data_IF_354233275419
#
_entry.id   IF_354233275419
#
_cell.length_a   1.000
_cell.length_b   1.000
_cell.length_c   1.000
_cell.angle_alpha   90.00
_cell.angle_beta   90.00
_cell.angle_gamma   90.00
#
_symmetry.space_group_name_H-M   'P 1'
#
loop_
_entity.id
_entity.type
_entity.pdbx_description
1 polymer ?
#
# COMPACT_ATOMS: atom_id res chain seq x y z
N UNK A 1 17.61 -1.49 -21.44
CA UNK A 1 16.73 -0.22 -21.66
C UNK A 1 16.88 0.36 -20.28
N UNK A 2 18.17 1.36 -20.34
CA UNK A 2 18.18 2.08 -18.89
C UNK A 2 17.22 2.92 -18.50
N UNK A 3 16.31 2.70 -17.20
CA UNK A 3 14.96 3.51 -17.27
C UNK A 3 15.36 4.89 -16.88
N UNK A 4 16.43 4.77 -15.85
CA UNK A 4 16.92 6.28 -15.71
C UNK A 4 17.41 7.30 -16.96
N UNK A 5 17.16 6.93 -17.66
CA UNK A 5 17.41 8.03 -19.22
C UNK A 5 16.98 9.24 -19.23
N UNK A 6 17.65 10.38 -19.24
CA UNK A 6 16.79 11.76 -19.47
C UNK A 6 15.69 11.48 -20.50
N UNK A 7 16.47 10.71 -21.87
CA UNK A 7 15.38 10.98 -22.69
C UNK A 7 14.46 10.03 -22.88
N UNK A 8 14.31 9.25 -21.60
CA UNK A 8 13.19 8.38 -21.58
C UNK A 8 12.08 9.13 -20.72
N UNK A 9 12.34 10.13 -19.81
CA UNK A 9 12.08 11.10 -19.12
C UNK A 9 11.71 12.22 -19.55
N UNK A 10 12.19 12.89 -20.79
CA UNK A 10 11.67 13.81 -21.40
C UNK A 10 10.50 13.77 -22.06
N UNK A 11 10.71 12.66 -23.23
CA UNK A 11 9.43 11.75 -23.73
C UNK A 11 8.31 11.33 -22.71
N UNK A 12 8.40 11.00 -21.66
CA UNK A 12 7.30 11.29 -20.56
C UNK A 12 6.61 11.93 -20.31
N UNK A 13 7.48 13.10 -19.83
CA UNK A 13 7.09 14.30 -19.12
C UNK A 13 5.94 15.14 -20.36
N UNK A 14 6.10 14.75 -21.94
CA UNK A 14 5.64 15.27 -22.96
C UNK A 14 4.13 14.86 -22.97
N UNK A 15 3.96 13.76 -22.50
CA UNK A 15 2.79 13.18 -22.36
C UNK A 15 2.06 13.25 -20.98
N UNK A 16 2.62 13.81 -20.08
CA UNK A 16 2.29 14.06 -18.55
C UNK A 16 2.89 15.32 -18.27
N UNK A 17 2.56 16.35 -18.37
CA UNK A 17 3.12 17.87 -17.71
C UNK A 17 2.86 17.96 -16.36
N UNK A 18 2.39 17.15 -15.48
CA UNK A 18 2.14 17.39 -14.25
C UNK A 18 2.89 16.19 -13.62
N UNK A 19 3.98 15.50 -14.16
CA UNK A 19 4.84 14.88 -13.70
C UNK A 19 6.05 15.31 -13.83
N UNK A 20 6.45 16.72 -14.25
CA UNK A 20 7.16 16.86 -14.38
C UNK A 20 7.97 18.22 -13.33
N UNK A 21 7.05 18.46 -12.24
CA UNK A 21 7.28 18.56 -10.92
C UNK A 21 7.77 17.36 -10.17
N UNK A 22 7.81 16.44 -10.30
CA UNK A 22 8.19 15.26 -9.99
C UNK A 22 10.15 14.24 -9.97
N UNK A 23 11.01 15.19 -11.04
CA UNK A 23 11.91 14.68 -11.45
C UNK A 23 13.24 15.29 -10.22
N UNK A 24 12.86 16.33 -9.50
CA UNK A 24 13.48 17.21 -8.15
C UNK A 24 13.12 17.05 -7.07
N UNK A 25 11.83 15.72 -6.54
CA UNK A 25 11.43 15.39 -5.66
C UNK A 25 12.21 14.22 -4.63
N UNK A 26 12.00 14.71 -3.88
CA UNK A 26 13.29 13.28 -2.78
C UNK A 26 12.20 12.76 -2.24
N UNK A 27 12.17 11.69 -2.36
CA UNK A 27 10.92 10.35 -2.26
C UNK A 27 11.87 9.90 -0.72
N UNK A 28 10.81 10.62 0.52
CA UNK A 28 11.07 10.55 1.58
C UNK A 28 11.02 8.48 1.77
N UNK A 29 11.37 8.34 2.41
CA UNK A 29 11.59 6.87 2.68
C UNK A 29 11.49 5.59 1.80
N UNK A 30 12.24 6.05 0.56
CA UNK A 30 12.49 5.39 -0.41
C UNK A 30 13.29 4.09 0.02
N UNK A 31 13.84 4.05 1.11
CA UNK A 31 15.32 2.38 1.30
C UNK A 31 13.77 1.69 1.59
N UNK A 32 12.97 2.27 2.50
CA UNK A 32 11.90 1.19 3.28
C UNK A 32 10.76 0.71 1.87
N UNK A 33 10.48 1.57 0.98
CA UNK A 33 9.87 1.25 -0.28
C UNK A 33 10.63 0.15 -0.66
N UNK A 34 11.97 0.29 -1.17
CA UNK A 34 12.52 -0.64 -2.01
C UNK A 34 12.87 -1.79 -1.05
N UNK A 35 13.10 -2.04 -0.07
CA UNK A 35 12.95 -2.81 1.02
C UNK A 35 11.88 -4.11 0.49
N UNK A 36 10.83 -3.53 0.70
CA UNK A 36 9.18 -3.97 0.15
C UNK A 36 8.65 -4.76 -0.98
N UNK A 37 9.64 -3.48 -2.45
CA UNK A 37 9.01 -4.02 -3.46
C UNK A 37 10.50 -3.76 -3.93
N UNK A 38 11.36 -3.91 -3.80
CA UNK A 38 12.51 -4.53 -4.65
C UNK A 38 12.32 -6.18 -4.57
N UNK A 39 12.01 -6.73 -6.07
CA UNK A 39 12.06 -8.12 -6.40
C UNK A 39 12.81 -8.74 -5.27
N UNK A 40 12.74 -9.57 -4.57
CA UNK A 40 13.30 -10.77 -3.73
C UNK A 40 13.12 -11.74 -4.56
N UNK A 41 14.99 -11.85 -5.05
CA UNK A 41 15.43 -12.90 -5.66
C UNK A 41 16.11 -13.80 -4.98
N UNK A 42 15.51 -14.37 -3.72
CA UNK A 42 15.41 -15.49 -2.84
C UNK A 42 15.13 -16.40 -3.66
N UNK A 43 16.03 -16.61 -4.28
CA UNK A 43 15.99 -18.19 -4.40
C UNK A 43 17.13 -19.06 -3.36
N UNK A 44 16.49 -18.90 -2.57
CA UNK A 44 17.66 -19.42 -1.44
C UNK A 44 16.60 -20.48 -0.41
N UNK A 45 17.29 -21.90 -0.88
CA UNK A 45 16.88 -22.72 0.28
C UNK A 45 17.02 -22.57 1.41
N UNK A 46 16.49 -21.71 2.30
CA UNK A 46 16.67 -22.07 3.36
C UNK A 46 15.21 -22.16 4.61
N UNK A 47 14.37 -22.50 4.45
CA UNK A 47 13.64 -23.42 5.32
C UNK A 47 13.58 -24.28 5.79
N UNK A 48 14.51 -24.00 6.79
CA UNK A 48 14.96 -24.90 7.91
C UNK A 48 15.68 -24.58 8.98
N UNK A 49 14.38 -24.97 9.78
CA UNK A 49 14.82 -25.26 11.47
C UNK A 49 15.32 -24.22 12.18
N UNK A 50 14.49 -23.59 12.86
CA UNK A 50 14.89 -22.52 14.38
C UNK A 50 14.07 -23.16 15.32
N UNK A 51 14.88 -24.43 15.92
CA UNK A 51 14.18 -24.97 17.45
C UNK A 51 14.41 -23.97 18.32
N UNK A 52 13.30 -23.89 19.47
CA UNK A 52 13.75 -23.32 20.55
C UNK A 52 14.21 -23.67 21.30
N UNK A 53 15.27 -23.32 21.96
CA UNK A 53 16.10 -23.76 23.24
C UNK A 53 16.06 -22.91 24.32
N UNK A 54 15.08 -21.93 25.22
CA UNK A 54 15.32 -21.74 26.36
C UNK A 54 16.90 -22.16 26.77
N UNK A 55 17.51 -21.28 27.42
CA UNK A 55 18.38 -21.60 28.87
C UNK A 55 18.61 -20.19 29.29
N UNK A 56 18.14 -20.50 30.98
CA UNK A 56 18.01 -18.95 31.97
C UNK A 56 19.45 -19.86 32.76
N UNK A 57 20.40 -19.10 32.87
CA UNK A 57 21.30 -19.31 34.23
C UNK A 57 22.84 -18.44 34.36
N UNK A 58 22.54 -17.46 35.62
CA UNK A 58 23.13 -16.50 35.92
C UNK A 58 24.65 -16.81 36.67
N UNK A 59 25.71 -15.62 36.35
CA UNK A 59 26.75 -15.80 37.53
C UNK A 59 27.23 -14.11 37.77
N UNK A 60 27.07 -14.03 38.74
CA UNK A 60 27.82 -12.54 39.19
C UNK A 60 29.17 -12.76 39.92
N UNK A 61 30.20 -12.11 39.22
CA UNK A 61 31.02 -12.06 40.21
C UNK A 61 31.71 -10.38 40.97
N UNK A 62 32.03 -9.86 42.01
CA UNK A 62 31.69 -8.65 42.53
C UNK A 62 33.00 -8.30 42.28
N UNK A 63 33.44 -7.04 42.44
CA UNK A 63 34.73 -6.47 42.87
C UNK A 63 33.85 -5.09 43.10
N UNK A 64 34.48 -4.55 44.18
CA UNK A 64 34.02 -3.51 45.25
C UNK A 64 34.95 -2.24 44.46
N UNK A 65 34.77 -0.73 45.27
CA UNK A 65 35.12 0.53 45.58
C UNK A 65 35.00 1.29 44.35
N UNK A 66 35.25 3.01 44.94
CA UNK A 66 34.04 3.25 46.07
C UNK A 66 32.96 4.58 45.99
N UNK A 67 32.15 4.69 46.34
CA UNK A 67 31.90 6.02 47.22
C UNK A 67 31.70 7.37 46.52
N UNK A 68 30.47 7.24 45.25
CA UNK A 68 30.25 8.92 45.26
C UNK A 68 28.58 9.35 44.92
N UNK A 69 27.90 10.25 45.67
CA UNK A 69 26.58 10.28 45.73
C UNK A 69 26.11 11.13 44.87
N UNK A 70 25.99 10.39 43.58
CA UNK A 70 24.76 10.74 42.55
C UNK A 70 23.22 10.02 42.66
N UNK A 71 23.06 11.51 43.19
CA UNK A 71 21.71 11.79 43.06
C UNK A 71 20.60 11.57 41.46
N UNK A 72 20.51 10.76 41.15
CA UNK A 72 19.64 10.70 39.66
C UNK A 72 18.20 9.36 40.14
N UNK A 73 17.72 10.22 41.23
CA UNK A 73 16.61 10.21 41.14
C UNK A 73 15.67 9.69 39.99
N UNK A 74 15.30 8.73 39.68
CA UNK A 74 13.92 7.70 39.31
C UNK A 74 13.53 8.56 37.88
N UNK A 75 14.47 8.53 37.26
CA UNK A 75 14.17 8.99 35.88
C UNK A 75 14.15 7.90 34.64
N UNK A 76 15.34 6.90 35.11
CA UNK A 76 14.94 5.19 34.38
C UNK A 76 13.69 4.65 34.40
N UNK A 77 13.34 4.53 35.56
CA UNK A 77 11.93 3.55 35.67
C UNK A 77 10.59 4.39 35.16
N UNK A 78 10.49 5.71 34.93
CA UNK A 78 9.46 6.39 34.09
C UNK A 78 9.78 6.04 32.59
N UNK A 79 10.64 6.43 32.21
CA UNK A 79 11.01 5.83 31.17
C UNK A 79 10.80 4.71 30.67
N UNK A 80 11.60 3.32 31.47
CA UNK A 80 10.63 1.88 31.19
C UNK A 80 9.52 1.84 31.03
N UNK A 81 8.60 2.30 31.82
CA UNK A 81 7.06 2.64 31.97
C UNK A 81 6.26 2.74 30.67
N UNK A 82 7.10 3.98 30.53
CA UNK A 82 6.46 4.61 29.30
C UNK A 82 6.66 3.80 28.01
N UNK A 83 7.37 3.06 28.07
CA UNK A 83 7.94 2.65 26.46
C UNK A 83 7.00 1.14 26.84
N UNK A 84 7.06 0.45 28.17
CA UNK A 84 5.68 -0.62 28.14
C UNK A 84 4.46 0.14 28.11
N UNK A 85 4.10 0.63 28.55
CA UNK A 85 2.41 1.41 28.04
C UNK A 85 2.32 1.69 26.94
N UNK A 86 3.68 2.05 26.04
CA UNK A 86 3.56 2.26 24.43
C UNK A 86 3.27 1.22 23.80
N UNK A 87 3.91 -0.10 23.90
CA UNK A 87 4.04 -1.36 23.53
C UNK A 87 2.97 -1.94 23.45
N UNK A 88 1.98 -1.94 24.95
CA UNK A 88 0.66 -2.45 25.40
C UNK A 88 -0.63 -1.86 24.16
N UNK A 89 -0.49 -0.39 24.70
CA UNK A 89 -1.52 0.18 23.26
C UNK A 89 -1.11 0.19 22.29
N UNK A 90 -0.56 -0.25 21.43
CA UNK A 90 -0.08 -0.46 19.89
C UNK A 90 -0.69 -2.05 19.71
N UNK A 91 -0.20 -2.94 20.73
CA UNK A 91 -0.55 -4.04 20.28
C UNK A 91 -2.48 -4.60 21.17
N UNK A 92 -2.93 -3.71 22.03
CA UNK A 92 -4.31 -3.51 22.24
C UNK A 92 -4.92 -2.96 20.76
N UNK A 93 -4.71 -1.83 20.33
CA UNK A 93 -5.07 -1.40 18.88
C UNK A 93 -5.11 -2.38 18.00
N UNK A 94 -4.08 -2.76 17.67
CA UNK A 94 -4.09 -3.86 16.91
C UNK A 94 -4.78 -5.32 17.28
N UNK A 95 -5.01 -5.55 18.15
CA UNK A 95 -5.90 -6.68 18.80
C UNK A 95 -7.23 -6.27 18.48
N UNK A 96 -7.48 -4.72 18.93
CA UNK A 96 -9.18 -3.96 18.15
C UNK A 96 -9.36 -3.62 16.73
N UNK A 97 -8.55 -4.00 16.18
CA UNK A 97 -9.00 -4.10 14.93
C UNK A 97 -9.50 -5.24 14.24
N UNK A 98 -11.16 -5.03 14.37
CA UNK A 98 -12.05 -6.17 13.72
C UNK A 98 -11.32 -5.75 12.32
N UNK A 99 -11.25 -6.64 11.44
CA UNK A 99 -10.82 -6.79 10.43
C UNK A 99 -11.57 -5.90 9.44
N UNK A 100 -11.36 -5.18 8.88
CA UNK A 100 -12.00 -3.97 8.09
C UNK A 100 -12.12 -4.98 6.70
N UNK A 101 -13.73 -4.82 6.73
CA UNK A 101 -13.61 -5.66 4.90
C UNK A 101 -12.56 -5.34 3.82
N UNK A 102 -12.16 -6.54 3.45
CA UNK A 102 -11.21 -5.60 2.58
C UNK A 102 -11.57 -5.62 1.28
N UNK A 103 -11.37 -4.23 0.47
CA UNK A 103 -12.05 -3.48 -0.31
C UNK A 103 -12.72 -4.29 -1.41
N UNK A 104 -13.41 -4.56 -1.99
CA UNK A 104 -14.48 -5.48 -2.14
C UNK A 104 -13.84 -5.21 -4.00
N UNK A 105 -13.01 -5.82 -4.57
CA UNK A 105 -12.63 -5.39 -5.89
C UNK A 105 -13.47 -6.50 -6.93
N UNK A 106 -13.58 -5.55 -7.59
CA UNK A 106 -14.81 -6.34 -8.59
C UNK A 106 -13.92 -7.02 -9.88
N UNK A 107 -14.28 -8.06 -10.22
CA UNK A 107 -13.16 -9.11 -10.88
C UNK A 107 -13.55 -8.41 -12.65
N UNK A 108 -12.55 -8.42 -13.27
CA UNK A 108 -12.36 -7.55 -14.44
C UNK A 108 -13.73 -8.43 -15.15
N UNK A 109 -13.47 -10.02 -14.82
CA UNK A 109 -14.58 -10.34 -16.10
C UNK A 109 -16.47 -10.00 -15.91
N UNK A 110 -16.45 -9.93 -14.55
CA UNK A 110 -17.78 -9.41 -14.12
C UNK A 110 -17.76 -7.80 -14.40
N UNK A 111 -17.13 -6.97 -14.60
CA UNK A 111 -17.21 -5.94 -15.15
C UNK A 111 -17.54 -5.78 -16.57
N UNK A 112 -16.49 -6.74 -17.36
CA UNK A 112 -17.12 -6.98 -18.76
C UNK A 112 -18.34 -7.90 -19.44
N UNK A 113 -18.49 -9.03 -18.49
CA UNK A 113 -20.38 -9.10 -18.21
C UNK A 113 -21.44 -8.28 -18.16
N UNK A 114 -21.07 -7.53 -17.06
CA UNK A 114 -22.17 -6.18 -16.80
C UNK A 114 -21.62 -5.17 -18.04
N UNK A 115 -21.08 -5.23 -18.75
CA UNK A 115 -21.07 -4.23 -19.82
C UNK A 115 -21.43 -5.30 -21.67
N UNK A 116 -21.37 -6.39 -21.42
CA UNK A 116 -22.02 -6.88 -22.67
C UNK A 116 -23.58 -7.38 -22.46
N UNK A 117 -24.51 -6.92 -21.24
CA UNK A 117 -26.10 -7.18 -20.96
C UNK A 117 -26.56 -5.79 -21.44
N UNK A 118 -25.59 -4.52 -22.37
CA UNK A 118 -26.14 -3.36 -22.28
C UNK A 118 -26.42 -3.32 -23.95
N UNK A 119 -27.67 -2.98 -24.24
CA UNK A 119 -28.09 -3.20 -25.37
C UNK A 119 -27.91 -2.16 -26.18
N UNK A 120 -27.15 -2.53 -27.43
CA UNK A 120 -27.01 -1.31 -28.38
C UNK A 120 -25.80 -0.79 -28.20
N UNK A 121 -24.83 -1.03 -27.61
CA UNK A 121 -23.32 -0.56 -27.04
C UNK A 121 -22.66 -1.22 -28.08
N UNK A 122 -21.40 0.11 -28.65
CA UNK A 122 -21.01 -0.30 -29.54
C UNK A 122 -19.49 -0.85 -28.93
N UNK A 123 -18.77 -1.49 -30.21
CA UNK A 123 -17.73 -2.06 -29.13
C UNK A 123 -16.92 -1.60 -28.85
N UNK A 124 -16.86 -0.05 -29.79
CA UNK A 124 -15.85 0.81 -29.22
C UNK A 124 -15.81 1.64 -27.95
N UNK A 125 -17.39 1.77 -27.67
CA UNK A 125 -17.70 2.20 -26.36
C UNK A 125 -17.71 1.13 -25.57
N UNK A 126 -17.85 -0.14 -25.62
CA UNK A 126 -17.86 -0.66 -24.60
C UNK A 126 -16.54 -1.07 -23.97
N UNK A 127 -15.24 -1.19 -24.80
CA UNK A 127 -13.64 -1.49 -24.38
C UNK A 127 -13.03 0.09 -23.83
N UNK A 128 -13.88 1.44 -24.27
CA UNK A 128 -13.54 2.38 -24.11
C UNK A 128 -13.97 2.87 -22.48
N UNK A 129 -15.23 2.10 -21.87
CA UNK A 129 -15.71 2.08 -20.62
C UNK A 129 -15.05 1.06 -20.07
N UNK A 130 -15.03 0.06 -20.53
CA UNK A 130 -13.95 -1.35 -19.76
C UNK A 130 -12.79 -1.01 -19.15
N UNK A 131 -12.11 0.20 -20.34
CA UNK A 131 -10.40 0.61 -19.45
C UNK A 131 -10.71 1.76 -18.52
N UNK A 132 -12.03 2.22 -18.18
CA UNK A 132 -12.18 3.38 -17.21
C UNK A 132 -12.42 2.42 -16.12
N UNK A 133 -13.65 1.37 -16.24
CA UNK A 133 -14.19 0.61 -15.19
C UNK A 133 -13.31 -0.34 -14.13
N UNK A 134 -12.36 -0.67 -15.32
CA UNK A 134 -11.60 -1.81 -14.34
C UNK A 134 -10.32 -0.88 -13.58
N UNK A 135 -10.44 0.09 -13.64
CA UNK A 135 -9.33 1.02 -12.63
C UNK A 135 -9.96 1.96 -11.94
N UNK A 136 -11.68 1.86 -11.93
CA UNK A 136 -12.56 2.46 -10.36
C UNK A 136 -13.85 1.85 -10.40
N UNK A 137 -13.39 1.21 -9.41
CA UNK A 137 -14.40 0.55 -8.41
C UNK A 137 -15.92 1.42 -7.81
N UNK A 138 -15.56 2.89 -7.97
CA UNK A 138 -16.89 3.47 -7.76
C UNK A 138 -16.98 3.64 -9.05
N UNK A 139 -16.57 3.90 -10.38
CA UNK A 139 -17.55 4.14 -11.44
C UNK A 139 -18.10 2.77 -11.33
N UNK A 140 -17.81 1.60 -11.49
CA UNK A 140 -18.59 0.48 -11.35
C UNK A 140 -19.56 0.33 -10.78
N UNK A 141 -19.30 0.84 -9.48
CA UNK A 141 -20.70 0.68 -8.38
C UNK A 141 -21.73 2.03 -8.68
N UNK A 142 -21.29 2.92 -9.50
CA UNK A 142 -22.53 3.80 -9.69
C UNK A 142 -22.98 3.72 -11.19
N UNK A 143 -22.25 2.95 -11.99
CA UNK A 143 -23.05 2.09 -13.25
C UNK A 143 -24.10 0.93 -12.77
N UNK A 144 -24.24 0.16 -12.02
CA UNK A 144 -24.80 -1.14 -11.08
C UNK A 144 -25.83 -0.16 -10.36
N UNK A 145 -25.57 1.28 -9.49
CA UNK A 145 -27.46 1.47 -9.57
C UNK A 145 -27.96 2.16 -10.48
N UNK A 146 -27.64 2.89 -11.44
CA UNK A 146 -27.91 3.10 -12.73
C UNK A 146 -28.99 2.16 -12.88
N UNK A 147 -30.09 2.88 -13.56
CA UNK A 147 -31.01 1.52 -14.07
C UNK A 147 -30.77 1.25 -15.97
N UNK A 148 -31.38 -0.16 -16.07
CA UNK A 148 -30.73 -0.99 -17.40
C UNK A 148 -30.66 0.05 -18.35
N UNK A 149 -31.83 1.37 -18.36
CA UNK A 149 -32.27 2.14 -19.68
C UNK A 149 -31.32 3.21 -19.79
N UNK A 150 -30.61 3.27 -18.89
CA UNK A 150 -29.71 4.86 -18.47
C UNK A 150 -28.77 4.29 -18.84
N UNK A 151 -27.94 3.08 -18.69
CA UNK A 151 -26.26 2.62 -18.76
C UNK A 151 -25.63 3.07 -19.95
N UNK A 152 -26.20 3.14 -20.84
CA UNK A 152 -25.90 3.13 -22.24
C UNK A 152 -25.34 4.51 -22.50
N UNK A 153 -26.57 5.61 -22.44
CA UNK A 153 -26.11 7.19 -22.70
C UNK A 153 -25.35 7.38 -21.54
N UNK A 154 -25.65 6.76 -20.12
CA UNK A 154 -24.40 7.56 -18.80
C UNK A 154 -23.24 7.04 -19.46
N UNK A 155 -22.46 5.87 -20.21
CA UNK A 155 -21.39 5.98 -20.56
C UNK A 155 -20.62 5.99 -21.63
N UNK A 156 -22.17 6.85 -22.83
CA UNK A 156 -21.56 7.83 -23.71
C UNK A 156 -20.46 8.91 -23.38
N UNK A 157 -21.71 9.60 -22.23
CA UNK A 157 -21.40 10.73 -21.61
C UNK A 157 -20.08 10.71 -21.02
N UNK A 158 -19.75 9.27 -20.39
CA UNK A 158 -18.38 9.22 -19.77
C UNK A 158 -17.11 9.14 -20.67
N UNK A 159 -17.87 8.85 -22.34
CA UNK A 159 -16.76 8.52 -22.92
C UNK A 159 -16.29 9.75 -23.83
N UNK A 160 -17.22 10.54 -24.03
CA UNK A 160 -17.26 12.20 -24.60
C UNK A 160 -15.74 12.93 -23.72
N UNK A 161 -16.16 12.66 -22.71
CA UNK A 161 -15.53 14.10 -21.83
C UNK A 161 -13.76 13.86 -21.70
N UNK A 162 -13.30 12.89 -22.69
CA UNK A 162 -11.57 12.45 -22.53
C UNK A 162 -11.26 13.12 -24.43
N UNK A 163 -12.04 13.18 -25.28
CA UNK A 163 -11.54 13.63 -26.28
C UNK A 163 -10.82 15.25 -26.60
N UNK A 164 -10.97 15.59 -25.63
CA UNK A 164 -10.33 17.15 -25.70
C UNK A 164 -8.59 17.28 -25.65
#
# INVERSE_FOLDING_TARGET
>A
LLMDSDDVWARYVEGNKAAACYKTKIVKNWDAINTIYSTDHANGEAAKTGVETSQDSPLQTDGESPDMPHKRQRTGDAILCMFGDMKTSFHDALKSIEPLPLPHITAPSEILAALQVIPDLARCDLLQSYGKLILNERLFQALMELPMAMRKKWLLLLNEKNGG
#
